data_IF_626049480676
#
_entry.id   IF_626049480676
#
_cell.length_a   1.000
_cell.length_b   1.000
_cell.length_c   1.000
_cell.angle_alpha   90.00
_cell.angle_beta   90.00
_cell.angle_gamma   90.00
#
_symmetry.space_group_name_H-M   'P 1'
#
loop_
_entity.id
_entity.type
_entity.pdbx_description
1 polymer ?
#
# COMPACT_ATOMS: atom_id res chain seq x y z
N UNK A 1 -10.60 -48.51 54.77
CA UNK A 1 -8.86 -48.48 54.41
C UNK A 1 -8.78 -49.18 53.15
N UNK A 2 -8.02 -48.10 52.47
CA UNK A 2 -7.58 -48.41 51.27
C UNK A 2 -8.21 -49.14 49.99
N UNK A 3 -7.88 -48.37 48.63
CA UNK A 3 -7.36 -47.25 48.17
C UNK A 3 -8.08 -47.14 46.55
N UNK A 4 -8.77 -46.45 46.37
CA UNK A 4 -8.91 -45.44 44.97
C UNK A 4 -7.89 -45.07 44.17
N UNK A 5 -8.17 -45.32 43.20
CA UNK A 5 -7.39 -44.56 41.81
C UNK A 5 -6.11 -44.78 41.51
N UNK A 6 -5.88 -45.39 40.63
CA UNK A 6 -4.73 -44.94 39.99
C UNK A 6 -5.18 -45.24 37.68
N UNK A 7 -5.83 -44.34 37.56
CA UNK A 7 -6.42 -43.83 36.79
C UNK A 7 -5.71 -41.99 36.32
N UNK A 8 -5.33 -41.98 35.31
CA UNK A 8 -5.13 -40.67 35.07
C UNK A 8 -3.59 -40.14 35.90
N UNK A 9 -2.54 -40.20 34.73
CA UNK A 9 -1.35 -39.42 34.53
C UNK A 9 -0.78 -39.63 33.46
N UNK A 10 -2.05 -39.62 32.05
CA UNK A 10 -1.63 -38.60 31.14
C UNK A 10 -0.65 -37.23 31.15
N UNK A 11 0.29 -37.43 31.10
CA UNK A 11 1.05 -36.44 31.25
C UNK A 11 0.61 -35.86 29.70
N UNK A 12 -0.02 -34.43 30.21
CA UNK A 12 -0.34 -33.44 28.66
C UNK A 12 1.17 -32.94 28.90
N UNK A 13 1.57 -33.08 27.62
CA UNK A 13 2.89 -32.16 27.24
C UNK A 13 2.40 -31.07 27.21
N UNK A 14 2.87 -30.17 27.56
CA UNK A 14 2.52 -28.62 27.33
C UNK A 14 3.03 -28.47 26.08
N UNK A 15 1.83 -28.39 25.18
CA UNK A 15 2.03 -27.92 24.08
C UNK A 15 2.53 -26.83 24.00
N UNK A 16 3.76 -26.42 23.88
CA UNK A 16 4.46 -25.41 23.31
C UNK A 16 4.02 -24.75 21.61
N UNK A 17 3.43 -23.44 21.59
CA UNK A 17 3.10 -22.71 20.67
C UNK A 17 4.41 -23.38 19.39
N UNK A 18 3.88 -24.11 18.31
CA UNK A 18 4.64 -24.87 17.09
C UNK A 18 4.99 -23.38 16.05
N UNK A 19 6.04 -22.50 16.19
CA UNK A 19 6.61 -21.68 15.32
C UNK A 19 6.52 -22.16 13.69
N UNK A 20 6.73 -23.85 13.48
CA UNK A 20 6.16 -23.76 11.90
C UNK A 20 4.61 -23.52 11.80
N UNK A 21 4.15 -23.78 12.42
CA UNK A 21 2.71 -23.36 12.03
C UNK A 21 2.37 -21.42 12.41
N UNK A 22 3.24 -20.52 13.13
CA UNK A 22 3.07 -19.70 13.23
C UNK A 22 4.16 -18.60 12.24
N UNK A 23 4.79 -19.34 11.66
CA UNK A 23 5.37 -18.97 9.84
C UNK A 23 4.31 -19.24 8.87
N UNK A 24 4.15 -20.30 8.81
CA UNK A 24 3.09 -20.83 7.81
C UNK A 24 1.49 -19.98 7.70
N UNK A 25 0.97 -20.08 9.38
CA UNK A 25 -0.43 -18.76 9.32
C UNK A 25 0.49 -17.33 8.42
N UNK A 26 1.74 -16.65 8.82
CA UNK A 26 1.65 -15.67 8.28
C UNK A 26 2.05 -15.18 6.93
N UNK A 27 2.80 -16.09 6.62
CA UNK A 27 3.03 -16.79 4.98
C UNK A 27 1.21 -16.85 4.18
N UNK A 28 1.11 -17.40 4.81
CA UNK A 28 -0.18 -17.78 3.92
C UNK A 28 -1.52 -16.05 3.54
N UNK A 29 -1.35 -15.88 5.53
CA UNK A 29 -1.97 -14.69 5.47
C UNK A 29 -1.70 -13.35 4.94
N UNK A 30 -0.31 -13.34 4.57
CA UNK A 30 0.54 -12.72 3.99
C UNK A 30 0.41 -12.66 2.21
N UNK A 31 0.13 -14.07 1.75
CA UNK A 31 -0.04 -14.36 0.44
C UNK A 31 -1.67 -14.38 0.28
N UNK A 32 -2.52 -14.31 0.84
CA UNK A 32 -4.25 -13.92 0.85
C UNK A 32 -4.07 -12.26 0.64
N UNK A 33 -3.47 -11.56 1.62
CA UNK A 33 -3.40 -10.44 1.23
C UNK A 33 -2.95 -9.28 0.01
N UNK A 34 -1.77 -9.91 -0.29
CA UNK A 34 -1.14 -9.88 -1.70
C UNK A 34 -2.47 -10.11 -2.88
N UNK A 35 -3.26 -11.28 -2.82
CA UNK A 35 -4.07 -11.60 -4.09
C UNK A 35 -5.10 -10.12 -3.74
N UNK A 36 -5.40 -10.10 -2.24
CA UNK A 36 -6.64 -9.26 -2.13
C UNK A 36 -6.47 -7.74 -2.64
N UNK A 37 -5.52 -7.07 -2.43
CA UNK A 37 -5.08 -6.08 -3.09
C UNK A 37 -5.74 -5.61 -4.53
N UNK A 38 -5.30 -6.65 -5.47
CA UNK A 38 -6.12 -6.44 -6.54
C UNK A 38 -7.69 -6.14 -6.92
N UNK A 39 -8.15 -6.80 -6.04
CA UNK A 39 -10.27 -6.47 -5.56
C UNK A 39 -10.43 -5.38 -5.58
N UNK A 40 -9.82 -4.23 -5.38
CA UNK A 40 -10.09 -2.68 -5.63
C UNK A 40 -10.18 -1.73 -7.18
N UNK A 41 -9.40 -2.60 -8.04
CA UNK A 41 -9.16 -2.29 -9.19
C UNK A 41 -10.86 -2.17 -10.03
N UNK A 42 -10.94 -0.96 -10.83
CA UNK A 42 -12.24 -0.76 -11.18
C UNK A 42 -12.73 -1.55 -12.40
N UNK A 43 -11.53 -1.45 -13.22
CA UNK A 43 -11.53 -2.70 -14.34
C UNK A 43 -10.92 -3.79 -14.87
N UNK A 44 -11.32 -4.27 -15.01
CA UNK A 44 -10.47 -5.95 -15.02
C UNK A 44 -9.16 -6.32 -15.95
N UNK A 45 -9.03 -5.27 -16.84
CA UNK A 45 -8.04 -5.26 -17.85
C UNK A 45 -6.68 -3.85 -17.09
N UNK A 46 -7.56 -2.93 -15.76
CA UNK A 46 -6.81 -2.40 -15.33
C UNK A 46 -6.00 -3.35 -14.53
N UNK A 47 -5.72 -4.60 -14.11
CA UNK A 47 -5.07 -5.30 -13.34
C UNK A 47 -3.58 -5.63 -13.88
N UNK A 48 -3.02 -4.91 -13.31
CA UNK A 48 -1.00 -4.84 -13.94
C UNK A 48 -0.34 -5.30 -12.71
N UNK A 49 0.59 -5.99 -12.83
CA UNK A 49 1.80 -6.29 -12.21
C UNK A 49 2.26 -5.02 -11.05
N UNK A 50 2.48 -4.83 -9.95
CA UNK A 50 2.99 -3.61 -9.25
C UNK A 50 4.04 -4.07 -8.36
N UNK A 51 5.12 -3.61 -7.96
CA UNK A 51 6.06 -3.94 -7.67
C UNK A 51 5.91 -2.86 -6.07
N UNK A 52 5.45 -2.03 -6.10
CA UNK A 52 5.14 -1.36 -4.86
C UNK A 52 4.27 -2.09 -4.17
N UNK A 53 3.34 -2.91 -4.60
CA UNK A 53 2.28 -3.68 -3.82
C UNK A 53 2.95 -4.78 -3.40
N UNK A 54 4.03 -5.78 -4.29
CA UNK A 54 4.67 -6.45 -3.90
C UNK A 54 5.46 -6.01 -2.83
N UNK A 55 6.20 -5.11 -2.62
CA UNK A 55 7.70 -4.81 -1.62
C UNK A 55 6.04 -4.54 -0.33
N UNK A 56 5.11 -3.62 -0.59
CA UNK A 56 4.19 -3.89 0.88
C UNK A 56 3.91 -4.98 1.49
N UNK A 57 3.23 -5.88 1.02
CA UNK A 57 3.48 -7.30 1.17
C UNK A 57 4.17 -7.74 2.33
N UNK A 58 5.51 -7.27 2.16
CA UNK A 58 6.47 -7.37 3.25
C UNK A 58 6.53 -6.42 4.26
N UNK A 59 5.98 -5.61 4.11
CA UNK A 59 6.23 -4.24 5.30
C UNK A 59 5.14 -4.73 6.10
N UNK A 60 3.31 -5.17 5.65
CA UNK A 60 2.52 -5.66 6.42
C UNK A 60 3.07 -7.13 6.65
N UNK A 61 2.92 -8.29 6.37
CA UNK A 61 3.58 -8.88 6.77
C UNK A 61 4.90 -9.29 7.98
N UNK A 62 5.93 -8.13 7.44
CA UNK A 62 6.79 -8.47 8.96
C UNK A 62 6.13 -7.44 9.93
N UNK A 63 5.53 -6.67 9.77
CA UNK A 63 4.91 -6.05 11.42
C UNK A 63 3.89 -6.99 11.70
N UNK A 64 2.62 -7.70 11.14
CA UNK A 64 2.24 -8.50 11.37
C UNK A 64 2.74 -10.00 11.97
N UNK A 65 3.93 -10.34 11.59
CA UNK A 65 4.61 -11.09 12.60
C UNK A 65 5.12 -10.70 13.82
N UNK A 66 6.07 -9.25 13.71
CA UNK A 66 5.85 -8.68 15.09
C UNK A 66 4.86 -8.84 15.97
N UNK A 67 3.65 -8.06 15.92
CA UNK A 67 2.70 -7.65 16.17
C UNK A 67 1.99 -9.58 17.31
N UNK A 68 1.99 -10.20 16.47
CA UNK A 68 1.01 -11.69 16.74
C UNK A 68 2.03 -11.94 17.62
N UNK A 69 3.32 -12.10 17.31
CA UNK A 69 4.44 -12.69 18.58
C UNK A 69 4.60 -11.86 19.53
N UNK A 70 4.05 -10.58 19.69
CA UNK A 70 4.16 -9.84 20.97
C UNK A 70 2.67 -10.00 21.36
N UNK A 71 1.99 -10.38 21.21
CA UNK A 71 0.42 -10.92 21.62
C UNK A 71 0.21 -12.49 22.27
N UNK A 72 0.60 -12.91 21.48
CA UNK A 72 1.47 -14.51 21.74
C UNK A 72 2.47 -15.15 22.40
N UNK A 73 3.02 -14.30 23.20
CA UNK A 73 3.91 -14.09 23.87
C UNK A 73 4.52 -15.35 24.64
N UNK A 74 3.06 -15.35 25.43
CA UNK A 74 3.06 -16.67 26.77
C UNK A 74 3.28 -18.32 25.92
N UNK A 75 2.65 -18.76 24.59
CA UNK A 75 2.80 -19.24 23.89
C UNK A 75 4.18 -19.76 23.45
N UNK A 76 5.20 -18.81 22.97
CA UNK A 76 5.98 -19.35 22.90
C UNK A 76 7.29 -18.91 23.57
N UNK A 77 7.82 -20.10 24.20
CA UNK A 77 8.64 -20.26 25.38
C UNK A 77 10.35 -20.31 25.13
N UNK A 78 10.55 -20.42 23.87
CA UNK A 78 12.02 -20.00 23.59
C UNK A 78 12.24 -18.55 23.12
N UNK A 79 12.66 -18.53 24.03
CA UNK A 79 13.16 -16.66 24.33
C UNK A 79 14.04 -16.49 23.39
N UNK A 80 14.74 -17.06 22.97
CA UNK A 80 15.90 -17.06 21.64
C UNK A 80 14.93 -16.86 20.38
N UNK A 81 14.27 -17.90 20.30
CA UNK A 81 13.73 -17.93 18.75
C UNK A 81 12.66 -17.01 18.62
N UNK A 82 12.01 -16.06 20.12
CA UNK A 82 11.46 -15.15 19.76
C UNK A 82 11.95 -13.57 19.34
N UNK A 83 13.01 -14.03 19.89
CA UNK A 83 14.14 -12.46 19.57
C UNK A 83 14.78 -12.67 18.15
N UNK A 84 14.82 -13.78 17.63
CA UNK A 84 14.94 -13.92 16.48
C UNK A 84 14.37 -13.53 15.17
N UNK A 85 12.92 -13.95 15.50
CA UNK A 85 11.46 -13.96 14.96
C UNK A 85 11.46 -12.16 15.09
N UNK A 86 11.34 -11.84 15.88
CA UNK A 86 11.14 -10.35 15.86
C UNK A 86 12.22 -9.44 15.16
N UNK A 87 13.48 -10.08 14.82
CA UNK A 87 14.80 -9.61 14.50
C UNK A 87 14.47 -9.31 12.99
N UNK A 88 14.32 -10.72 12.38
CA UNK A 88 14.37 -10.95 11.56
C UNK A 88 13.00 -9.81 10.66
N UNK A 89 12.26 -10.05 11.26
CA UNK A 89 10.78 -9.11 11.13
C UNK A 89 10.72 -7.65 11.14
N UNK A 90 11.66 -7.33 11.89
CA UNK A 90 11.89 -5.86 11.79
C UNK A 90 12.85 -5.34 10.76
N UNK A 91 13.85 -6.69 10.77
CA UNK A 91 14.54 -6.28 9.38
C UNK A 91 13.44 -6.44 7.60
N UNK A 92 12.86 -7.24 7.82
CA UNK A 92 12.46 -7.58 6.65
C UNK A 92 11.16 -5.93 6.33
N UNK A 93 10.59 -5.53 7.65
CA UNK A 93 10.05 -4.82 7.70
C UNK A 93 10.46 -3.51 7.31
N UNK A 94 11.93 -2.71 7.69
CA UNK A 94 12.60 -1.90 7.61
C UNK A 94 13.24 -2.08 6.19
N UNK A 95 13.74 -3.08 5.61
CA UNK A 95 14.16 -2.98 4.09
C UNK A 95 13.30 -3.30 2.91
N UNK A 96 11.70 -3.72 3.20
CA UNK A 96 11.03 -3.63 2.44
C UNK A 96 10.12 -1.83 2.32
N UNK A 97 10.29 -1.35 3.75
CA UNK A 97 9.65 -0.12 3.62
C UNK A 97 10.66 0.74 2.95
N UNK A 98 11.91 0.66 2.82
CA UNK A 98 12.57 1.30 2.46
C UNK A 98 12.64 1.00 0.92
N UNK A 99 12.71 0.04 0.29
CA UNK A 99 12.47 -0.19 -1.44
C UNK A 99 11.32 0.39 -1.49
N UNK A 100 9.79 0.34 -0.98
CA UNK A 100 8.37 1.40 -0.91
C UNK A 100 8.87 2.85 -1.16
N UNK A 101 9.57 2.68 -0.06
CA UNK A 101 9.69 4.95 -0.01
C UNK A 101 10.96 5.15 -0.81
N UNK A 102 12.01 4.52 -1.04
CA UNK A 102 12.55 5.25 -2.19
C UNK A 102 12.22 5.23 -4.02
N UNK A 103 11.52 4.05 -4.32
CA UNK A 103 11.24 3.67 -5.43
C UNK A 103 12.19 3.19 -6.36
N UNK A 104 13.16 3.01 -5.91
CA UNK A 104 14.63 3.08 -6.39
C UNK A 104 14.90 1.62 -7.51
N UNK A 105 13.75 0.97 -7.41
CA UNK A 105 13.62 -0.71 -8.20
C UNK A 105 12.47 -0.07 -9.29
N UNK A 106 11.72 0.83 -9.71
CA UNK A 106 10.46 0.97 -10.44
C UNK A 106 11.33 1.98 -11.17
N UNK A 107 11.15 1.22 -12.82
CA UNK A 107 11.16 1.93 -13.91
C UNK A 107 9.89 2.79 -14.54
N UNK A 108 10.04 3.16 -16.07
CA UNK A 108 8.85 3.98 -16.54
C UNK A 108 7.91 3.00 -16.54
N UNK A 109 7.85 1.48 -17.10
CA UNK A 109 6.86 0.70 -17.29
C UNK A 109 6.02 -0.12 -16.56
N UNK A 110 6.91 0.20 -14.94
CA UNK A 110 6.42 -0.71 -13.88
C UNK A 110 5.80 0.87 -13.39
N UNK A 111 6.25 2.13 -13.46
CA UNK A 111 5.68 2.93 -12.72
C UNK A 111 3.68 3.32 -13.79
N UNK A 112 4.01 3.56 -14.98
CA UNK A 112 2.79 3.53 -15.96
C UNK A 112 1.46 2.37 -15.21
N UNK A 113 2.63 1.08 -15.44
CA UNK A 113 2.21 -0.24 -15.38
C UNK A 113 1.38 -0.12 -13.90
N UNK A 114 2.40 0.53 -12.59
CA UNK A 114 1.27 0.53 -11.15
C UNK A 114 0.16 1.92 -11.33
N UNK A 115 0.27 2.56 -12.01
CA UNK A 115 -0.30 3.93 -12.02
C UNK A 115 -1.79 3.71 -12.21
N UNK A 116 -1.69 3.07 -13.71
CA UNK A 116 -3.45 2.57 -14.60
C UNK A 116 -3.96 2.31 -13.25
N UNK A 117 -3.81 0.97 -12.16
CA UNK A 117 -4.94 0.28 -11.62
C UNK A 117 -5.22 1.63 -10.10
N UNK A 118 -4.34 2.79 -9.89
CA UNK A 118 -4.32 3.55 -9.12
C UNK A 118 -5.22 4.84 -9.13
N UNK A 119 -5.38 4.99 -10.89
CA UNK A 119 -6.01 6.17 -11.61
C UNK A 119 -7.06 5.48 -11.49
N UNK A 120 -7.52 4.30 -12.14
CA UNK A 120 -8.76 3.49 -11.76
C UNK A 120 -9.58 3.09 -10.63
N UNK A 121 -8.61 3.76 -9.09
CA UNK A 121 -9.70 3.36 -7.92
C UNK A 121 -9.49 4.97 -7.74
N UNK A 122 -9.48 6.06 -8.48
CA UNK A 122 -9.95 7.58 -8.05
C UNK A 122 -11.29 7.68 -9.21
N UNK A 123 -11.02 7.17 -10.36
CA UNK A 123 -12.25 7.07 -11.33
C UNK A 123 -13.71 6.74 -10.98
N UNK A 124 -13.06 5.44 -9.85
CA UNK A 124 -14.77 4.68 -9.20
C UNK A 124 -14.94 5.57 -8.75
N UNK A 125 -14.12 6.26 -7.48
CA UNK A 125 -14.62 6.57 -6.10
C UNK A 125 -15.39 8.26 -6.45
N UNK A 126 -14.72 8.78 -7.59
CA UNK A 126 -15.11 10.17 -8.26
C UNK A 126 -16.55 10.13 -8.64
N UNK A 127 -17.06 8.43 -9.67
CA UNK A 127 -18.31 8.02 -10.53
C UNK A 127 -19.29 7.72 -9.52
N UNK A 128 -18.76 7.19 -8.09
CA UNK A 128 -19.70 6.50 -7.26
C UNK A 128 -20.26 7.55 -5.63
N UNK A 129 -19.09 8.24 -5.56
CA UNK A 129 -19.62 9.25 -4.30
C UNK A 129 -20.95 10.12 -4.43
N UNK A 130 -21.19 10.29 -3.13
CA UNK A 130 -22.86 10.46 -3.69
C UNK A 130 -22.41 12.31 -3.13
N UNK A 131 -21.84 13.23 -4.30
CA UNK A 131 -21.67 14.33 -3.92
C UNK A 131 -22.63 15.27 -4.29
N UNK A 132 -22.86 16.32 -3.71
CA UNK A 132 -24.15 17.23 -3.70
C UNK A 132 -23.54 18.42 -4.23
N UNK A 133 -22.94 18.91 -3.26
CA UNK A 133 -22.01 20.70 -3.74
C UNK A 133 -21.48 20.07 -5.05
N UNK A 134 -22.25 21.60 -6.09
CA UNK A 134 -21.92 21.48 -7.24
C UNK A 134 -20.18 21.40 -7.88
N UNK A 135 -19.64 22.63 -6.82
CA UNK A 135 -17.63 22.84 -6.93
C UNK A 135 -17.34 21.15 -6.60
N UNK A 136 -17.95 20.97 -5.81
CA UNK A 136 -17.08 18.96 -5.45
C UNK A 136 -17.22 18.43 -6.62
N UNK A 137 -18.61 18.15 -7.09
CA UNK A 137 -19.06 17.29 -8.19
C UNK A 137 -17.96 17.89 -9.88
N UNK A 138 -18.11 19.08 -9.73
CA UNK A 138 -17.22 19.73 -11.22
C UNK A 138 -15.51 18.87 -10.67
N UNK A 139 -15.26 19.73 -9.32
CA UNK A 139 -13.66 18.63 -9.52
C UNK A 139 -13.72 17.23 -9.66
N UNK A 140 -15.06 16.54 -9.10
CA UNK A 140 -14.75 14.94 -9.52
C UNK A 140 -14.98 14.79 -10.79
N UNK A 141 -15.52 15.37 -11.72
CA UNK A 141 -15.17 15.18 -13.35
C UNK A 141 -14.29 15.69 -13.92
N UNK A 142 -13.61 16.66 -13.10
CA UNK A 142 -12.56 16.79 -13.99
C UNK A 142 -11.46 15.41 -13.56
N UNK A 143 -11.42 15.23 -12.39
CA UNK A 143 -10.34 13.79 -12.03
C UNK A 143 -10.98 13.21 -12.99
N UNK A 144 -11.60 12.72 -13.13
CA UNK A 144 -12.29 11.81 -14.34
C UNK A 144 -11.93 11.58 -15.29
N UNK A 145 -12.26 12.86 -16.07
CA UNK A 145 -11.85 13.41 -17.44
C UNK A 145 -10.34 13.19 -17.79
N UNK A 146 -9.42 13.74 -16.41
CA UNK A 146 -7.73 13.77 -16.25
C UNK A 146 -7.30 12.52 -16.65
N UNK A 147 -8.03 11.46 -15.58
CA UNK A 147 -7.35 10.38 -15.58
C UNK A 147 -8.28 9.56 -16.08
N UNK A 148 -8.95 9.48 -16.83
CA UNK A 148 -9.27 8.52 -18.08
C UNK A 148 -8.33 8.68 -19.28
N UNK A 149 -7.93 9.98 -19.67
CA UNK A 149 -7.04 10.01 -20.50
C UNK A 149 -5.66 10.08 -20.30
N UNK A 150 -4.89 10.32 -18.67
CA UNK A 150 -3.89 9.83 -18.62
C UNK A 150 -3.59 7.83 -18.70
N UNK A 151 -5.13 7.11 -18.26
CA UNK A 151 -4.57 5.54 -18.73
C UNK A 151 -4.72 5.45 -20.08
N UNK A 152 -4.89 6.20 -20.78
CA UNK A 152 -5.08 5.57 -22.22
C UNK A 152 -3.60 6.20 -22.47
N UNK A 153 -2.93 7.04 -22.05
CA UNK A 153 -1.71 7.60 -22.39
C UNK A 153 -0.80 6.87 -22.05
N UNK A 154 -0.41 6.62 -20.41
CA UNK A 154 -0.05 5.32 -20.14
C UNK A 154 -0.12 4.29 -21.20
N UNK A 155 -1.42 3.49 -21.34
CA UNK A 155 -1.04 2.69 -22.41
C UNK A 155 -0.69 2.67 -23.36
N UNK A 156 -0.37 3.43 -24.00
CA UNK A 156 -0.08 4.10 -25.53
C UNK A 156 1.65 4.07 -25.29
N UNK A 157 1.91 4.56 -24.19
CA UNK A 157 3.56 5.16 -23.93
C UNK A 157 4.23 3.56 -23.64
N UNK A 158 3.61 2.57 -22.64
CA UNK A 158 4.02 1.22 -22.73
C UNK A 158 4.30 0.42 -23.97
N UNK A 159 3.21 0.69 -24.74
CA UNK A 159 3.31 -0.24 -25.96
C UNK A 159 4.27 0.12 -26.86
N UNK A 160 4.23 1.76 -26.66
CA UNK A 160 5.58 2.13 -27.84
C UNK A 160 6.70 1.62 -27.30
N UNK A 161 7.40 2.21 -25.93
CA UNK A 161 8.30 1.77 -25.52
C UNK A 161 8.86 0.41 -25.43
N UNK A 162 7.54 -0.75 -25.49
CA UNK A 162 8.17 -1.88 -25.93
C UNK A 162 8.56 -2.21 -26.81
N UNK A 163 8.08 -1.71 -27.97
CA UNK A 163 8.22 -1.81 -29.53
C UNK A 163 9.30 -0.78 -30.01
N UNK A 164 9.37 0.19 -29.62
CA UNK A 164 10.40 1.28 -30.10
C UNK A 164 11.78 1.68 -29.33
N UNK A 165 11.07 0.75 -27.75
CA UNK A 165 12.65 1.34 -26.84
C UNK A 165 12.22 2.99 -26.11
N UNK A 166 12.88 3.03 -24.89
CA UNK A 166 12.66 4.25 -24.58
C UNK A 166 13.21 5.34 -25.15
N UNK A 167 13.31 6.87 -25.16
CA UNK A 167 13.24 7.87 -25.95
C UNK A 167 14.16 8.74 -25.23
N UNK A 168 15.42 8.33 -24.59
CA UNK A 168 15.93 9.27 -24.05
C UNK A 168 17.47 8.22 -23.73
N UNK A 169 18.59 8.97 -23.00
CA UNK A 169 19.58 7.75 -22.72
C UNK A 169 19.54 7.14 -21.62
N UNK A 170 18.70 6.67 -21.04
CA UNK A 170 18.32 6.18 -19.95
C UNK A 170 18.91 6.59 -18.45
N UNK A 171 19.02 8.18 -18.41
CA UNK A 171 19.06 9.31 -17.58
C UNK A 171 18.06 9.93 -16.69
N UNK A 172 17.64 9.20 -15.30
CA UNK A 172 16.26 9.56 -14.48
C UNK A 172 16.16 11.11 -14.76
N UNK A 173 15.06 11.46 -14.99
CA UNK A 173 14.98 13.01 -15.74
C UNK A 173 14.44 13.69 -13.85
N UNK A 174 14.80 14.95 -13.92
CA UNK A 174 14.34 15.23 -12.57
C UNK A 174 12.43 15.53 -12.48
N UNK A 175 12.23 15.27 -11.08
CA UNK A 175 10.35 15.67 -10.86
C UNK A 175 10.80 17.00 -10.66
N UNK A 176 9.03 17.55 -11.08
CA UNK A 176 8.79 19.12 -10.47
C UNK A 176 8.67 19.06 -9.11
N UNK A 177 8.64 20.14 -8.62
CA UNK A 177 8.49 20.42 -6.76
C UNK A 177 6.79 19.45 -6.70
N UNK A 178 6.98 19.60 -5.36
CA UNK A 178 5.63 18.39 -4.82
C UNK A 178 5.16 19.95 -3.84
N UNK A 179 5.69 21.02 -4.02
CA UNK A 179 4.96 22.17 -3.02
C UNK A 179 3.84 22.36 -2.96
N UNK A 180 2.81 23.11 -2.79
CA UNK A 180 1.92 23.80 -3.21
C UNK A 180 2.21 25.53 -3.62
N UNK A 181 2.69 25.69 -4.81
CA UNK A 181 3.76 26.76 -5.66
C UNK A 181 2.24 27.98 -5.36
N UNK A 182 2.52 29.18 -5.52
CA UNK A 182 1.59 30.58 -5.01
C UNK A 182 0.78 30.36 -5.99
N UNK A 183 1.27 29.78 -7.72
CA UNK A 183 0.03 29.96 -8.77
C UNK A 183 -0.72 28.48 -8.56
N UNK A 184 -0.42 27.51 -8.26
CA UNK A 184 -1.41 26.34 -8.15
C UNK A 184 -2.40 26.72 -6.88
N UNK A 185 -2.16 27.27 -5.73
CA UNK A 185 -2.83 28.00 -4.50
C UNK A 185 -3.59 28.89 -5.25
N UNK A 186 -3.30 29.87 -6.50
CA UNK A 186 -4.58 30.57 -6.87
C UNK A 186 -5.19 29.93 -7.94
N UNK A 187 -4.89 29.08 -8.39
CA UNK A 187 -6.00 27.63 -9.40
C UNK A 187 -6.67 27.52 -8.55
N UNK A 188 -6.50 27.19 -7.24
CA UNK A 188 -7.37 26.37 -6.22
C UNK A 188 -7.92 27.44 -5.36
N UNK A 189 -7.93 28.51 -5.38
CA UNK A 189 -8.94 29.45 -4.38
C UNK A 189 -9.84 29.93 -5.93
N UNK A 190 -9.84 29.87 -6.43
CA UNK A 190 -10.77 30.41 -7.70
C UNK A 190 -11.36 29.06 -7.95
N UNK A 191 -10.97 27.77 -8.16
CA UNK A 191 -11.91 26.80 -8.11
C UNK A 191 -13.05 26.45 -6.77
N UNK A 192 -12.62 27.21 -5.64
CA UNK A 192 -13.42 27.32 -4.59
C UNK A 192 -15.18 28.10 -5.05
N UNK A 193 -14.64 29.15 -5.90
CA UNK A 193 -15.75 30.23 -5.97
C UNK A 193 -16.32 30.86 -5.22
N UNK A 194 -15.87 31.76 -3.97
CA UNK A 194 -15.95 31.98 -2.65
C UNK A 194 -14.33 32.57 -2.55
N UNK A 195 -15.29 34.03 -1.45
CA UNK A 195 -13.46 34.18 -1.04
C UNK A 195 -13.27 33.31 0.41
N UNK A 196 -11.99 33.08 -0.23
CA UNK A 196 -11.39 32.26 1.34
C UNK A 196 -10.64 33.46 2.48
N UNK A 197 -10.44 33.15 3.02
CA UNK A 197 -10.31 33.91 4.25
C UNK A 197 -8.63 33.53 4.29
N UNK A 198 -8.41 34.62 5.23
CA UNK A 198 -7.04 34.24 5.41
C UNK A 198 -6.41 33.53 6.40
N UNK A 199 -7.20 32.86 7.45
CA UNK A 199 -7.05 31.87 8.27
C UNK A 199 -7.36 30.41 7.41
N UNK A 200 -8.43 30.26 6.25
CA UNK A 200 -8.05 29.01 5.80
C UNK A 200 -7.24 28.80 4.69
N UNK A 201 -6.26 30.33 4.31
CA UNK A 201 -5.51 30.06 3.32
C UNK A 201 -3.64 29.65 4.23
N UNK A 202 -3.94 30.29 5.12
CA UNK A 202 -3.10 29.90 5.98
C UNK A 202 -3.18 28.16 6.54
N UNK A 203 -4.10 27.47 7.15
CA UNK A 203 -4.30 26.54 7.26
C UNK A 203 -4.30 25.58 5.89
N UNK A 204 -4.47 25.65 4.80
CA UNK A 204 -4.17 25.30 4.10
C UNK A 204 -2.57 25.14 3.13
N UNK A 205 -1.97 26.24 3.67
CA UNK A 205 0.11 26.47 3.07
C UNK A 205 0.87 26.00 4.45
N UNK A 206 -0.35 25.85 5.67
CA UNK A 206 1.21 25.82 6.55
C UNK A 206 0.73 24.00 7.16
N UNK A 207 0.19 22.99 6.44
CA UNK A 207 -0.17 21.99 6.89
C UNK A 207 0.81 21.05 5.45
N UNK A 208 2.19 20.55 6.01
CA UNK A 208 3.45 19.72 5.75
C UNK A 208 3.48 18.54 7.14
#
# INVERSE_FOLDING_TARGET
>A
MADNHNADQQQHQGGGGNYWRFMAMVATSTAIMFGLMYLNTYELDHVFWSETRFWMTFVMGGMMMIVMLLFMWGMYKDKTKNFIILGVGALVFAVALWLVRSQATVNDEEYMSAMIPHHSIAIMTSARAEITDPRVRKLADSIIEAQVKEIAEMKLLIEDIERNGEMGDGTPLPARTTDLTPELLQEAEQAVERPISPEVRDEVTTRE
#
